data_IF_195592956467
#
_entry.id   IF_195592956467
#
_cell.length_a   1.000
_cell.length_b   1.000
_cell.length_c   1.000
_cell.angle_alpha   90.00
_cell.angle_beta   90.00
_cell.angle_gamma   90.00
#
_symmetry.space_group_name_H-M   'P 1'
#
loop_
_entity.id
_entity.type
_entity.pdbx_description
1 polymer ?
#
# COMPACT_ATOMS: atom_id res chain seq x y z
N UNK A 1 -38.48 15.20 15.00
CA UNK A 1 -37.47 14.29 14.03
C UNK A 1 -36.07 15.15 14.14
N UNK A 2 -34.86 14.35 14.73
CA UNK A 2 -34.10 14.75 14.65
C UNK A 2 -33.13 13.34 14.10
N UNK A 3 -31.78 14.29 13.15
CA UNK A 3 -31.51 13.12 12.20
C UNK A 3 -30.19 13.13 13.33
N UNK A 4 -29.79 12.20 13.38
CA UNK A 4 -28.86 11.64 14.01
C UNK A 4 -27.67 11.37 12.87
N UNK A 5 -26.60 12.07 12.30
CA UNK A 5 -25.84 11.53 11.25
C UNK A 5 -24.74 10.80 12.30
N UNK A 6 -24.61 9.87 12.08
CA UNK A 6 -23.52 8.50 12.92
C UNK A 6 -22.52 8.64 11.57
N UNK A 7 -21.62 9.64 11.52
CA UNK A 7 -20.51 9.31 10.49
C UNK A 7 -19.89 8.30 11.48
N UNK A 8 -20.06 7.22 11.40
CA UNK A 8 -19.83 5.59 11.55
C UNK A 8 -18.11 6.37 11.06
N UNK A 9 -17.03 6.38 11.80
CA UNK A 9 -15.78 5.89 11.30
C UNK A 9 -15.88 4.86 11.21
N UNK A 10 -15.76 4.24 9.96
CA UNK A 10 -14.72 2.73 9.88
C UNK A 10 -14.35 2.51 10.24
N UNK A 11 -13.28 1.81 10.43
CA UNK A 11 -11.97 1.63 10.73
C UNK A 11 -10.83 1.69 9.38
N UNK A 12 -10.00 2.36 9.22
CA UNK A 12 -9.66 2.89 7.40
C UNK A 12 -8.56 1.54 7.89
N UNK A 13 -8.63 0.34 8.60
CA UNK A 13 -7.62 -0.51 8.59
C UNK A 13 -9.07 -1.85 9.03
N UNK A 14 -9.41 -2.28 7.60
CA UNK A 14 -9.95 -3.72 7.79
C UNK A 14 -8.91 -5.00 8.10
N UNK A 15 -8.61 -6.07 8.69
CA UNK A 15 -8.47 -7.56 8.61
C UNK A 15 -8.58 -7.69 7.08
N UNK A 16 -7.29 -7.64 5.92
CA UNK A 16 -7.71 -7.67 4.30
C UNK A 16 -8.18 -7.07 3.49
N UNK A 17 -7.83 -5.19 4.13
CA UNK A 17 -7.58 -4.27 3.70
C UNK A 17 -6.09 -3.57 3.14
N UNK A 18 -5.85 -3.91 2.40
CA UNK A 18 -4.54 -3.13 1.74
C UNK A 18 -4.45 -1.82 1.80
N UNK A 19 -4.04 -1.57 2.54
CA UNK A 19 -3.74 0.12 2.86
C UNK A 19 -2.12 0.60 2.55
N UNK A 20 -2.40 1.02 1.44
CA UNK A 20 -1.28 1.72 0.99
C UNK A 20 -1.49 2.13 -0.58
N UNK A 21 -0.61 3.03 -1.46
CA UNK A 21 -0.37 2.38 -2.75
C UNK A 21 0.51 1.17 -3.01
N UNK A 22 -0.38 -0.09 -3.31
CA UNK A 22 0.21 -1.32 -3.61
C UNK A 22 1.71 -1.41 -4.28
N UNK A 23 1.16 -0.36 -5.50
CA UNK A 23 2.61 -0.44 -6.25
C UNK A 23 3.88 -0.42 -5.52
N UNK A 24 4.01 0.08 -4.49
CA UNK A 24 5.47 0.11 -3.49
C UNK A 24 5.47 -0.64 -2.70
N UNK A 25 4.62 -1.70 -2.01
CA UNK A 25 4.74 -2.38 -1.10
C UNK A 25 5.73 -3.56 -1.35
N UNK A 26 6.72 -4.07 -0.80
CA UNK A 26 7.47 -5.61 -0.50
C UNK A 26 6.45 -6.87 -0.81
N UNK A 27 7.02 -7.55 -1.25
CA UNK A 27 6.45 -8.88 -1.33
C UNK A 27 5.90 -9.45 0.01
N UNK A 28 7.26 -9.61 1.16
CA UNK A 28 6.61 -9.92 2.35
C UNK A 28 5.93 -8.64 3.43
N UNK A 29 5.60 -7.83 2.84
CA UNK A 29 4.43 -6.77 3.04
C UNK A 29 3.00 -6.92 2.47
N UNK A 30 3.10 -7.94 1.44
CA UNK A 30 1.79 -7.84 1.00
C UNK A 30 1.60 -9.90 1.35
N UNK A 31 2.34 -10.38 2.09
CA UNK A 31 1.99 -11.63 2.53
C UNK A 31 2.49 -12.07 3.75
N UNK A 32 2.07 -10.26 4.63
CA UNK A 32 1.88 -10.49 5.96
C UNK A 32 3.14 -10.77 7.25
N UNK A 33 4.39 -10.97 5.89
CA UNK A 33 6.00 -12.03 6.71
C UNK A 33 6.27 -10.70 7.80
N UNK A 34 7.13 -11.08 8.14
CA UNK A 34 8.23 -10.29 9.13
C UNK A 34 8.65 -9.35 8.09
N UNK A 35 8.54 -7.76 8.55
CA UNK A 35 8.86 -6.51 7.81
C UNK A 35 10.52 -6.27 8.05
N UNK A 36 11.55 -6.29 7.46
CA UNK A 36 12.79 -5.91 8.15
C UNK A 36 12.95 -4.70 6.75
N UNK A 37 14.31 -4.27 6.69
CA UNK A 37 14.74 -3.01 6.50
C UNK A 37 15.07 -3.39 4.92
N UNK A 38 15.17 -4.30 4.31
CA UNK A 38 14.61 -4.84 2.58
C UNK A 38 13.43 -4.30 2.04
N UNK A 39 12.53 -4.19 2.78
CA UNK A 39 11.18 -3.71 1.97
C UNK A 39 11.26 -2.22 2.21
N UNK A 40 12.23 -1.58 2.59
CA UNK A 40 12.74 -0.26 2.30
C UNK A 40 13.29 0.11 1.28
N UNK A 41 14.31 -0.77 1.04
CA UNK A 41 15.11 -1.33 -0.25
C UNK A 41 14.15 -1.53 -1.68
N UNK A 42 13.36 -2.04 -1.47
CA UNK A 42 12.71 -2.45 -2.57
C UNK A 42 11.66 -1.27 -3.11
N UNK A 43 11.10 -0.73 -1.43
CA UNK A 43 10.66 0.18 -2.31
C UNK A 43 10.90 1.54 -2.74
N UNK A 44 12.31 1.61 -2.49
CA UNK A 44 13.59 2.73 -2.76
C UNK A 44 13.63 1.92 -4.07
N UNK A 45 13.86 0.92 -5.09
CA UNK A 45 14.06 0.45 -6.16
C UNK A 45 13.30 1.11 -7.33
N UNK A 46 11.67 0.66 -6.24
CA UNK A 46 10.59 1.06 -7.60
C UNK A 46 10.52 2.62 -7.46
N UNK A 47 10.67 3.68 -6.82
CA UNK A 47 10.88 5.09 -6.85
C UNK A 47 11.75 5.10 -7.89
N UNK A 48 13.27 4.99 -7.30
CA UNK A 48 14.36 5.15 -8.74
C UNK A 48 13.95 4.59 -10.23
N UNK A 49 13.35 3.20 -10.32
CA UNK A 49 12.95 2.97 -10.98
C UNK A 49 12.22 4.29 -12.01
N UNK A 50 10.80 4.36 -11.66
CA UNK A 50 10.36 5.73 -11.68
C UNK A 50 10.54 6.77 -12.06
N UNK A 51 11.79 7.29 -11.17
CA UNK A 51 12.38 8.70 -11.42
C UNK A 51 13.39 8.30 -12.75
N UNK A 52 13.85 7.29 -13.08
CA UNK A 52 14.64 6.95 -14.09
C UNK A 52 13.86 6.79 -15.64
N UNK A 53 12.95 5.62 -15.41
CA UNK A 53 11.58 5.74 -16.81
C UNK A 53 10.77 6.36 -16.98
N UNK A 54 10.54 6.82 -15.96
CA UNK A 54 9.08 7.88 -16.32
C UNK A 54 7.87 7.22 -16.10
N UNK A 55 7.75 5.52 -15.83
CA UNK A 55 6.72 4.54 -15.76
C UNK A 55 7.35 3.69 -14.40
N UNK A 56 5.74 2.87 -14.06
CA UNK A 56 6.19 2.13 -12.81
C UNK A 56 6.61 1.39 -13.22
N UNK A 57 7.29 0.65 -12.03
CA UNK A 57 7.90 -0.66 -12.19
C UNK A 57 6.90 -1.54 -12.30
N UNK A 58 5.51 -1.55 -11.18
CA UNK A 58 4.32 -2.70 -11.62
C UNK A 58 3.13 -1.54 -12.01
N UNK A 59 2.34 -2.20 -13.11
CA UNK A 59 1.78 -1.51 -13.23
C UNK A 59 0.34 -2.78 -12.57
N UNK A 60 -0.69 -2.22 -11.77
CA UNK A 60 -1.51 -3.18 -10.40
C UNK A 60 -2.49 -4.10 -11.53
N UNK A 61 -2.22 -4.53 -12.53
CA UNK A 61 -2.76 -5.30 -13.23
C UNK A 61 -2.59 -6.84 -13.34
N UNK A 62 -2.82 -7.50 -12.14
CA UNK A 62 -2.65 -8.80 -12.14
C UNK A 62 -2.98 -9.25 -10.27
#
# INVERSE_FOLDING_TARGET
TALQTEAAERPLTQEGTILGTLQYMSPEQLEGKEVDARTDIFALGLVLYEMVSGKRAFHGDS
#
